data_IF_608260694809
#
_entry.id   IF_608260694809
#
_cell.length_a   1.000
_cell.length_b   1.000
_cell.length_c   1.000
_cell.angle_alpha   90.00
_cell.angle_beta   90.00
_cell.angle_gamma   90.00
#
_symmetry.space_group_name_H-M   'P 1'
#
loop_
_entity.id
_entity.type
_entity.pdbx_description
1 polymer ?
#
# COMPACT_ATOMS: atom_id res chain seq x y z
N UNK A 1 9.76 -30.12 -23.41
CA UNK A 1 8.11 -29.13 -23.37
C UNK A 1 8.26 -28.48 -21.69
N UNK A 2 7.71 -27.26 -21.73
CA UNK A 2 7.93 -26.58 -20.80
C UNK A 2 6.74 -26.49 -19.96
N UNK A 3 6.07 -26.96 -19.28
CA UNK A 3 4.69 -27.02 -18.48
C UNK A 3 4.11 -25.26 -17.63
N UNK A 4 3.55 -24.61 -18.51
CA UNK A 4 3.44 -23.74 -17.71
C UNK A 4 2.46 -23.82 -16.64
N UNK A 5 2.30 -23.81 -15.56
CA UNK A 5 1.76 -23.51 -13.94
C UNK A 5 1.40 -21.97 -14.11
N UNK A 6 -0.37 -22.04 -14.57
CA UNK A 6 -1.00 -20.70 -14.69
C UNK A 6 -1.75 -20.27 -12.89
N UNK A 7 -0.66 -19.80 -12.01
CA UNK A 7 -1.35 -19.20 -10.91
C UNK A 7 -2.81 -19.14 -11.10
N UNK A 8 -3.49 -19.22 -10.54
CA UNK A 8 -5.18 -19.19 -10.22
C UNK A 8 -5.58 -17.79 -10.15
N UNK A 9 -6.17 -16.75 -10.81
CA UNK A 9 -6.33 -15.46 -10.70
C UNK A 9 -7.47 -15.50 -9.38
N UNK A 10 -7.08 -14.67 -8.43
CA UNK A 10 -7.96 -15.04 -7.45
C UNK A 10 -9.34 -14.02 -7.35
N UNK A 11 -10.05 -14.71 -7.78
CA UNK A 11 -11.90 -14.61 -7.44
C UNK A 11 -11.90 -13.61 -6.59
N UNK A 12 -12.41 -12.49 -6.69
CA UNK A 12 -12.84 -11.58 -5.91
C UNK A 12 -14.05 -11.76 -5.07
N UNK A 13 -14.51 -12.39 -4.21
CA UNK A 13 -15.80 -13.02 -3.55
C UNK A 13 -16.49 -11.53 -3.30
N UNK A 14 -17.47 -11.35 -3.88
CA UNK A 14 -18.41 -9.96 -3.56
C UNK A 14 -19.05 -10.94 -2.38
N UNK A 15 -18.89 -10.28 -1.41
CA UNK A 15 -19.42 -9.87 0.11
C UNK A 15 -20.80 -9.46 0.23
N UNK A 16 -21.66 -10.28 0.11
CA UNK A 16 -23.08 -9.74 -0.21
C UNK A 16 -23.52 -9.74 1.35
N UNK A 17 -23.98 -8.88 2.65
CA UNK A 17 -24.66 -9.23 4.00
C UNK A 17 -25.85 -8.18 3.75
N UNK A 18 -27.08 -8.58 4.36
CA UNK A 18 -28.38 -7.93 4.15
C UNK A 18 -28.61 -7.30 5.84
N UNK A 19 -28.74 -6.34 6.34
CA UNK A 19 -29.25 -5.83 7.49
C UNK A 19 -30.10 -4.78 7.78
N UNK A 20 -30.63 -4.66 9.04
CA UNK A 20 -31.50 -3.44 9.19
C UNK A 20 -30.93 -2.52 9.61
N UNK A 21 -31.95 -1.20 8.91
CA UNK A 21 -31.46 0.05 9.64
C UNK A 21 -32.36 0.05 10.89
N UNK A 22 -31.37 0.66 12.19
CA UNK A 22 -31.43 0.64 13.09
C UNK A 22 -32.23 2.19 13.73
N UNK A 23 -32.93 2.62 14.74
CA UNK A 23 -33.27 3.71 14.96
C UNK A 23 -32.23 4.95 15.04
N UNK A 24 -32.69 6.37 14.45
CA UNK A 24 -31.61 7.12 13.84
C UNK A 24 -31.10 6.90 12.83
N UNK A 25 -31.06 5.63 11.65
CA UNK A 25 -30.34 5.72 10.96
C UNK A 25 -29.25 4.98 10.73
N UNK A 26 -28.88 4.43 11.48
CA UNK A 26 -27.94 3.48 11.98
C UNK A 26 -27.82 2.00 11.26
N UNK A 27 -26.88 1.95 10.48
CA UNK A 27 -26.43 0.42 9.72
C UNK A 27 -25.17 -0.01 10.52
N UNK A 28 -25.28 -1.23 10.84
CA UNK A 28 -24.24 -2.18 11.77
C UNK A 28 -23.31 -2.48 10.43
N UNK A 29 -22.08 -2.18 9.84
CA UNK A 29 -21.12 -3.04 9.08
C UNK A 29 -20.84 -4.02 9.77
N UNK A 30 -21.18 -5.51 8.49
CA UNK A 30 -20.68 -6.73 8.63
C UNK A 30 -19.78 -6.90 9.28
N UNK A 31 -19.58 -8.04 10.00
CA UNK A 31 -17.82 -7.88 10.74
C UNK A 31 -16.54 -8.54 9.59
N UNK A 32 -17.13 -9.11 8.29
CA UNK A 32 -16.02 -9.97 7.68
C UNK A 32 -15.69 -8.52 6.82
N UNK A 33 -17.00 -7.53 6.17
CA UNK A 33 -16.06 -5.72 5.57
C UNK A 33 -15.63 -5.27 6.56
N UNK A 34 -15.88 -4.98 7.94
CA UNK A 34 -14.79 -4.20 8.52
C UNK A 34 -13.94 -4.87 8.92
N UNK A 35 -13.23 -6.07 8.99
CA UNK A 35 -12.19 -6.71 8.54
C UNK A 35 -11.09 -6.56 7.70
N UNK A 36 -12.15 -6.30 6.19
CA UNK A 36 -11.33 -6.63 5.10
C UNK A 36 -10.63 -5.17 5.12
N UNK A 37 -11.38 -4.21 5.25
CA UNK A 37 -11.56 -2.85 4.90
C UNK A 37 -10.29 -2.29 6.79
N UNK A 38 -9.97 -2.96 7.28
CA UNK A 38 -9.52 -3.16 9.19
C UNK A 38 -10.15 -1.79 9.64
N UNK A 39 -11.36 -1.39 9.89
CA UNK A 39 -12.20 -0.63 10.15
C UNK A 39 -12.46 -0.87 11.88
N UNK A 40 -12.00 0.22 12.62
CA UNK A 40 -12.13 0.77 14.20
C UNK A 40 -13.24 1.70 14.64
N UNK A 41 -13.84 1.22 15.70
CA UNK A 41 -14.39 1.85 16.39
C UNK A 41 -13.61 3.61 16.52
N UNK A 42 -14.60 4.74 15.83
CA UNK A 42 -14.35 5.96 15.74
C UNK A 42 -13.41 6.49 14.45
N UNK A 43 -13.06 4.96 13.56
CA UNK A 43 -12.71 5.68 11.81
C UNK A 43 -13.80 6.20 11.39
N UNK A 44 -13.64 7.55 10.53
CA UNK A 44 -14.51 8.03 9.82
C UNK A 44 -14.50 7.68 8.32
N UNK A 45 -15.75 7.32 7.99
CA UNK A 45 -16.62 6.98 6.90
C UNK A 45 -17.49 7.95 6.06
N UNK A 46 -17.01 8.22 4.38
CA UNK A 46 -17.64 8.41 3.77
C UNK A 46 -18.22 8.19 3.06
N UNK A 47 -19.71 8.54 3.24
CA UNK A 47 -21.46 8.34 2.26
C UNK A 47 -21.30 8.78 1.41
N UNK A 48 -21.56 8.38 -0.06
CA UNK A 48 -21.57 9.07 -1.26
C UNK A 48 -23.16 8.50 -1.96
N UNK A 49 -24.02 9.30 -1.76
CA UNK A 49 -24.88 9.00 -2.54
C UNK A 49 -24.84 9.24 -4.38
N UNK A 50 -25.29 8.51 -4.92
CA UNK A 50 -25.06 8.58 -6.37
C UNK A 50 -26.24 8.21 -7.17
N UNK A 51 -27.18 8.49 -6.49
CA UNK A 51 -28.84 9.59 -6.63
C UNK A 51 -29.30 8.19 -8.10
N UNK A 52 -28.75 6.82 -8.26
CA UNK A 52 -29.37 5.63 -8.37
C UNK A 52 -29.66 4.71 -7.70
N UNK A 53 -30.44 4.79 -6.25
CA UNK A 53 -30.80 3.98 -5.45
C UNK A 53 -29.53 2.93 -4.29
N UNK A 54 -28.15 3.47 -4.92
CA UNK A 54 -27.36 2.57 -4.05
C UNK A 54 -26.49 4.18 -3.54
N UNK A 55 -26.09 3.82 -2.28
CA UNK A 55 -24.99 4.27 -1.25
C UNK A 55 -23.51 3.30 -0.66
N UNK A 56 -22.46 4.28 -1.06
CA UNK A 56 -21.38 3.94 -1.08
C UNK A 56 -20.64 4.25 0.07
N UNK A 57 -19.88 3.40 0.38
CA UNK A 57 -19.44 3.77 2.09
C UNK A 57 -17.93 3.63 1.83
N UNK A 58 -17.16 4.86 1.98
CA UNK A 58 -15.69 4.68 1.96
C UNK A 58 -15.00 4.93 3.05
N UNK A 59 -13.80 4.09 3.11
CA UNK A 59 -13.17 4.14 4.29
C UNK A 59 -12.76 5.59 4.53
N UNK A 60 -12.33 6.39 4.99
CA UNK A 60 -11.70 7.76 5.23
C UNK A 60 -10.42 7.10 6.06
N UNK A 61 -9.33 6.86 5.68
CA UNK A 61 -8.08 7.11 6.33
C UNK A 61 -8.03 7.87 6.62
N UNK A 62 -8.19 8.22 7.84
CA UNK A 62 -7.61 9.97 8.00
C UNK A 62 -6.37 9.25 8.43
N UNK A 63 -5.44 10.29 8.10
CA UNK A 63 -4.03 10.53 8.67
C UNK A 63 -3.52 10.57 9.57
N UNK A 64 -4.20 10.04 10.30
CA UNK A 64 -4.47 10.47 12.25
C UNK A 64 -4.35 9.18 12.56
N UNK A 65 -3.17 8.61 12.80
CA UNK A 65 -2.90 7.15 12.78
C UNK A 65 -1.82 6.63 12.64
N UNK A 66 -0.98 7.13 11.17
CA UNK A 66 0.18 6.32 10.84
C UNK A 66 1.20 7.47 11.49
N UNK A 67 1.14 7.03 13.01
CA UNK A 67 2.07 7.20 14.08
C UNK A 67 1.54 5.90 15.01
N UNK A 68 1.83 4.84 14.60
CA UNK A 68 1.59 3.57 15.48
C UNK A 68 2.84 2.66 14.80
N UNK A 69 3.57 2.62 15.66
CA UNK A 69 4.86 1.85 16.09
C UNK A 69 5.46 1.55 14.36
N UNK A 70 4.30 0.84 13.34
CA UNK A 70 5.42 0.94 11.63
C UNK A 70 6.31 1.56 11.16
N UNK A 71 5.63 2.52 11.34
CA UNK A 71 6.14 4.02 10.62
C UNK A 71 7.78 4.15 10.94
N UNK A 72 7.76 3.98 12.45
CA UNK A 72 9.56 4.49 13.14
C UNK A 72 10.31 2.88 12.84
N UNK A 73 9.52 1.68 12.66
CA UNK A 73 10.58 0.44 12.50
C UNK A 73 10.43 0.45 11.02
N UNK A 74 10.09 1.24 9.83
CA UNK A 74 10.23 1.42 8.67
C UNK A 74 11.38 2.10 8.13
N UNK A 75 10.74 3.20 9.05
CA UNK A 75 11.81 4.46 8.73
C UNK A 75 13.40 4.12 9.63
N UNK A 76 13.72 2.99 10.42
CA UNK A 76 14.64 2.63 10.51
C UNK A 76 15.60 1.95 9.95
N UNK A 77 14.57 1.10 9.72
CA UNK A 77 15.34 -0.23 8.11
C UNK A 77 15.69 0.60 6.89
N UNK A 78 14.83 1.82 6.20
CA UNK A 78 15.46 2.88 5.42
C UNK A 78 16.82 3.39 5.38
N UNK A 79 16.93 4.07 6.98
CA UNK A 79 17.44 4.48 7.34
C UNK A 79 18.95 3.92 7.45
N UNK A 80 18.91 2.40 8.19
CA UNK A 80 19.84 1.25 7.83
C UNK A 80 20.11 0.89 6.59
N UNK A 81 19.25 0.57 5.19
CA UNK A 81 19.28 0.01 4.17
C UNK A 81 20.38 1.46 3.46
N UNK A 82 20.10 2.60 3.17
CA UNK A 82 20.81 3.73 2.79
C UNK A 82 21.83 3.81 3.27
N UNK A 83 22.92 3.46 4.55
CA UNK A 83 23.58 3.27 4.90
C UNK A 83 24.32 2.29 4.84
N UNK A 84 23.84 0.91 4.48
CA UNK A 84 24.32 -0.02 3.75
C UNK A 84 25.04 0.21 2.06
N UNK A 85 23.85 0.93 1.82
CA UNK A 85 23.68 0.99 0.07
C UNK A 85 25.23 2.19 -0.15
N UNK A 86 24.79 3.29 0.69
CA UNK A 86 25.82 4.43 0.67
C UNK A 86 27.62 3.95 0.94
N UNK A 87 27.44 2.42 1.49
CA UNK A 87 29.05 1.86 1.93
C UNK A 87 29.23 1.21 0.58
N UNK A 88 28.15 0.32 -0.15
CA UNK A 88 28.38 -0.54 -1.07
C UNK A 88 28.46 0.20 -2.03
N UNK A 89 28.38 1.39 -2.15
CA UNK A 89 28.87 2.52 -3.78
C UNK A 89 30.44 2.42 -3.08
N UNK A 90 30.94 3.00 -1.99
CA UNK A 90 31.78 3.66 -1.44
C UNK A 90 33.18 2.16 -1.51
N UNK A 91 32.46 1.10 -1.64
CA UNK A 91 33.29 -0.15 -1.91
C UNK A 91 33.49 -0.32 -3.01
N UNK A 92 32.82 0.25 -3.94
CA UNK A 92 32.09 0.19 -5.45
C UNK A 92 31.98 -1.68 -6.28
N UNK A 93 30.84 -1.74 -4.99
CA UNK A 93 30.53 -3.21 -5.51
C UNK A 93 28.88 -2.79 -6.22
N UNK A 94 28.52 -1.56 -5.69
CA UNK A 94 27.38 -1.48 -6.54
C UNK A 94 27.42 0.45 -7.26
N UNK A 95 26.70 0.76 -8.58
CA UNK A 95 27.10 1.70 -9.02
C UNK A 95 25.81 2.85 -8.22
N UNK A 96 26.38 4.00 -8.47
CA UNK A 96 25.54 4.90 -7.50
C UNK A 96 24.26 5.09 -8.38
N UNK A 97 23.25 5.64 -8.04
CA UNK A 97 22.16 5.97 -8.60
C UNK A 97 22.17 6.93 -9.56
N UNK A 98 21.80 6.58 -10.87
CA UNK A 98 21.80 7.85 -11.62
C UNK A 98 20.15 8.62 -12.48
N UNK A 99 20.10 10.07 -12.35
CA UNK A 99 18.97 10.51 -12.45
C UNK A 99 18.86 10.59 -14.18
N UNK A 100 19.61 10.51 -15.03
CA UNK A 100 19.95 10.12 -16.44
C UNK A 100 20.35 9.92 -16.81
N UNK A 101 20.66 9.15 -18.24
CA UNK A 101 21.06 8.41 -19.24
C UNK A 101 22.47 8.92 -19.21
N UNK A 102 22.60 9.97 -19.75
CA UNK A 102 24.33 10.79 -19.94
C UNK A 102 24.82 10.21 -18.68
N UNK A 103 24.50 10.76 -17.12
CA UNK A 103 25.36 10.53 -15.61
C UNK A 103 25.59 8.90 -15.97
N UNK A 104 24.65 8.08 -16.47
CA UNK A 104 24.86 6.61 -16.50
C UNK A 104 25.94 6.61 -17.66
N UNK A 105 26.18 6.93 -18.86
CA UNK A 105 27.26 6.66 -19.64
C UNK A 105 28.44 7.55 -19.26
N UNK A 106 28.21 8.36 -18.98
CA UNK A 106 29.87 9.06 -18.04
C UNK A 106 30.58 8.10 -17.62
N UNK A 107 29.27 7.70 -16.32
CA UNK A 107 30.41 6.57 -15.47
C UNK A 107 30.78 5.20 -15.91
N UNK A 108 30.39 4.69 -16.79
CA UNK A 108 30.58 3.44 -17.64
C UNK A 108 31.91 3.85 -18.47
N UNK A 109 32.11 5.44 -19.60
CA UNK A 109 33.42 5.34 -19.90
C UNK A 109 34.41 5.45 -18.99
N UNK A 110 33.95 5.70 -17.77
CA UNK A 110 34.88 6.17 -16.80
C UNK A 110 35.95 4.68 -16.11
N UNK A 111 35.06 4.12 -16.27
CA UNK A 111 35.59 2.27 -16.11
C UNK A 111 36.72 1.48 -16.68
N UNK A 112 36.45 2.06 -18.26
CA UNK A 112 37.31 1.04 -18.94
C UNK A 112 38.38 1.68 -19.39
N UNK A 113 39.52 2.71 -18.36
CA UNK A 113 40.41 3.02 -17.96
C UNK A 113 41.09 1.01 -17.17
#
# INVERSE_FOLDING_TARGET
MITATSRPKKTSIATTATTAIRAGGQVKIPLAIAKKYRLQEGDTVTLRDFGRGFIVFMPRKTKQGESSGSDKLSQVMWDKMEEEASEAIRRGDISPSFETADDLIAYLHRQKV
#
